data_IF_751572965062
#
_entry.id   IF_751572965062
#
_cell.length_a   1.000
_cell.length_b   1.000
_cell.length_c   1.000
_cell.angle_alpha   90.00
_cell.angle_beta   90.00
_cell.angle_gamma   90.00
#
_symmetry.space_group_name_H-M   'P 1'
#
loop_
_entity.id
_entity.type
_entity.pdbx_description
1 polymer ?
#
# COMPACT_ATOMS: atom_id res chain seq x y z
N UNK A 1 -17.50 35.92 -31.92
CA UNK A 1 -17.62 34.72 -31.52
C UNK A 1 -16.38 33.95 -31.20
N UNK A 2 -15.60 34.55 -29.88
CA UNK A 2 -14.05 33.77 -29.79
C UNK A 2 -14.22 33.90 -28.23
N UNK A 3 -14.95 34.80 -27.18
CA UNK A 3 -14.85 34.80 -25.86
C UNK A 3 -15.56 33.21 -25.56
N UNK A 4 -16.70 32.90 -26.01
CA UNK A 4 -17.35 31.25 -25.78
C UNK A 4 -16.64 30.24 -26.08
N UNK A 5 -15.51 30.42 -26.92
CA UNK A 5 -14.69 28.90 -27.18
C UNK A 5 -13.78 29.46 -26.26
N UNK A 6 -12.85 30.26 -25.75
CA UNK A 6 -11.99 30.02 -24.60
C UNK A 6 -12.72 29.54 -23.00
N UNK A 7 -14.15 30.21 -23.11
CA UNK A 7 -14.67 29.81 -21.79
C UNK A 7 -14.71 28.43 -21.76
N UNK A 8 -15.25 27.86 -22.64
CA UNK A 8 -15.52 26.55 -22.72
C UNK A 8 -14.13 25.32 -22.95
N UNK A 9 -13.39 26.24 -23.65
CA UNK A 9 -11.67 25.23 -23.80
C UNK A 9 -11.14 25.34 -22.08
N UNK A 10 -11.26 26.11 -21.20
CA UNK A 10 -10.53 26.30 -20.01
C UNK A 10 -11.76 25.35 -18.77
N UNK A 11 -12.96 24.91 -19.21
CA UNK A 11 -13.74 24.46 -18.52
C UNK A 11 -13.86 22.72 -18.65
N UNK A 12 -13.32 22.54 -19.86
CA UNK A 12 -13.21 21.19 -20.61
C UNK A 12 -11.98 20.39 -19.97
N UNK A 13 -10.92 20.89 -19.44
CA UNK A 13 -9.86 19.83 -18.91
C UNK A 13 -9.26 20.02 -17.64
N UNK A 14 -9.72 20.56 -16.83
CA UNK A 14 -9.76 20.33 -15.53
C UNK A 14 -10.48 19.46 -14.79
N UNK A 15 -11.75 19.66 -15.12
CA UNK A 15 -12.86 18.52 -14.57
C UNK A 15 -12.94 17.36 -15.14
N UNK A 16 -12.10 16.59 -15.90
CA UNK A 16 -11.89 15.37 -16.29
C UNK A 16 -10.49 14.16 -15.52
N UNK A 17 -9.86 15.16 -15.21
CA UNK A 17 -8.46 14.19 -14.55
C UNK A 17 -8.74 13.60 -13.09
N UNK A 18 -9.37 13.63 -12.22
CA UNK A 18 -9.66 13.04 -11.34
C UNK A 18 -11.28 12.97 -10.82
N UNK A 19 -12.19 13.07 -11.69
CA UNK A 19 -13.49 13.07 -10.59
C UNK A 19 -13.86 11.59 -10.29
N UNK A 20 -13.33 10.79 -9.09
CA UNK A 20 -13.41 11.76 -7.49
C UNK A 20 -12.70 10.48 -6.74
N UNK A 21 -11.31 10.68 -6.50
CA UNK A 21 -10.43 10.66 -5.07
C UNK A 21 -11.44 9.84 -4.26
N UNK A 22 -11.84 8.69 -3.33
CA UNK A 22 -13.09 9.20 -2.49
C UNK A 22 -12.96 9.49 -1.36
N UNK A 23 -14.30 10.22 -0.82
CA UNK A 23 -14.02 11.74 -0.38
C UNK A 23 -13.15 11.26 1.16
N UNK A 24 -13.11 10.09 1.18
CA UNK A 24 -12.12 9.38 2.24
C UNK A 24 -10.95 9.71 1.87
N UNK A 25 -10.49 9.18 0.45
CA UNK A 25 -9.25 9.20 0.29
C UNK A 25 -8.39 10.79 0.18
N UNK A 26 -9.60 11.42 0.05
CA UNK A 26 -8.70 12.51 -0.56
C UNK A 26 -8.87 13.39 1.24
N UNK A 27 -10.03 12.68 2.08
CA UNK A 27 -9.85 13.45 3.37
C UNK A 27 -8.39 13.22 3.88
N UNK A 28 -7.96 11.42 3.81
CA UNK A 28 -6.69 11.68 4.42
C UNK A 28 -5.58 11.99 3.75
N UNK A 29 -5.14 11.95 3.27
CA UNK A 29 -4.36 12.65 2.01
C UNK A 29 -3.84 14.14 2.67
N UNK A 30 -4.97 15.13 2.22
CA UNK A 30 -4.91 16.20 3.44
C UNK A 30 -4.52 16.38 5.08
N UNK A 31 -5.24 15.08 5.74
CA UNK A 31 -4.79 14.84 7.33
C UNK A 31 -3.14 15.06 7.24
N UNK A 32 -2.99 13.57 6.14
CA UNK A 32 -1.29 13.16 5.96
C UNK A 32 -0.48 14.28 6.43
N UNK A 33 -0.90 15.07 4.84
CA UNK A 33 0.23 16.81 4.27
C UNK A 33 0.21 17.16 5.44
N UNK A 34 -0.99 17.68 6.20
CA UNK A 34 -1.02 18.73 7.17
C UNK A 34 0.10 18.48 8.19
N UNK A 35 0.02 16.90 8.99
CA UNK A 35 0.94 16.51 10.10
C UNK A 35 2.49 16.15 9.12
N UNK A 36 2.55 16.83 8.17
CA UNK A 36 4.22 16.68 7.60
C UNK A 36 4.35 14.70 7.82
N UNK A 37 3.44 14.15 7.82
CA UNK A 37 3.58 12.44 7.09
C UNK A 37 3.78 12.61 5.13
N UNK A 38 4.66 13.23 5.32
CA UNK A 38 4.77 12.92 3.28
C UNK A 38 5.66 11.82 2.98
N UNK A 39 6.33 11.44 3.35
CA UNK A 39 6.72 9.77 3.56
C UNK A 39 5.72 8.47 2.89
N UNK A 40 4.81 8.74 4.38
CA UNK A 40 3.92 7.78 4.31
C UNK A 40 2.40 8.14 2.93
N UNK A 41 2.38 9.27 2.92
CA UNK A 41 1.18 10.22 1.85
C UNK A 41 2.25 9.46 0.28
N UNK A 42 3.66 10.03 -0.03
CA UNK A 42 4.11 9.36 -1.01
C UNK A 42 4.07 7.79 -1.26
N UNK A 43 3.90 7.20 -0.16
CA UNK A 43 3.80 5.99 -0.25
C UNK A 43 2.87 5.18 -0.80
N UNK A 44 1.57 5.44 0.43
CA UNK A 44 -0.14 5.84 -0.24
C UNK A 44 -0.49 5.75 -1.40
N UNK A 45 0.38 6.67 -1.90
CA UNK A 45 -0.02 7.09 -3.59
C UNK A 45 0.76 5.79 -4.48
N UNK A 46 1.93 5.21 -4.07
CA UNK A 46 2.78 4.33 -4.41
C UNK A 46 2.00 3.07 -4.33
N UNK A 47 1.07 2.52 -3.56
CA UNK A 47 1.11 1.72 -3.35
C UNK A 47 -0.93 1.52 -4.56
N UNK A 48 -1.67 2.76 -3.96
CA UNK A 48 -3.15 2.96 -4.98
C UNK A 48 -2.52 2.94 -6.31
N UNK A 49 -1.07 3.15 -6.46
CA UNK A 49 -1.38 3.56 -8.24
C UNK A 49 -1.29 2.04 -8.98
N UNK A 50 -0.07 1.34 -7.82
CA UNK A 50 0.38 0.03 -8.33
C UNK A 50 -0.93 -1.24 -8.26
N UNK A 51 -1.75 -1.07 -7.62
CA UNK A 51 -2.91 -1.68 -7.94
C UNK A 51 -3.79 -1.48 -8.95
N UNK A 52 -3.70 -0.13 -9.32
CA UNK A 52 -4.38 0.06 -10.85
C UNK A 52 -3.84 -0.27 -11.97
N UNK A 53 -2.19 -0.06 -12.14
CA UNK A 53 -1.60 -0.57 -12.57
C UNK A 53 -1.35 -1.99 -12.63
N UNK A 54 -1.28 -2.92 -12.08
CA UNK A 54 -1.78 -4.35 -11.63
C UNK A 54 -2.87 -4.45 -12.74
N UNK A 55 -3.92 -4.06 -12.37
CA UNK A 55 -5.13 -4.54 -12.85
C UNK A 55 -5.33 -4.60 -14.43
N UNK A 56 -4.44 -3.02 -14.91
CA UNK A 56 -4.80 -2.43 -16.24
C UNK A 56 -3.88 -3.68 -17.35
N UNK A 57 -2.59 -4.15 -16.58
CA UNK A 57 -2.14 -4.89 -16.87
C UNK A 57 -2.29 -6.63 -17.42
N UNK A 58 -3.30 -6.83 -16.41
CA UNK A 58 -4.03 -7.93 -16.15
C UNK A 58 -5.07 -8.36 -17.24
N UNK A 59 -5.29 -7.10 -17.19
CA UNK A 59 -6.99 -6.98 -18.10
C UNK A 59 -8.08 -7.51 -18.09
N UNK A 60 -9.49 -7.06 -18.21
CA UNK A 60 -10.68 -6.96 -17.31
C UNK A 60 -10.95 -8.59 -17.27
N UNK A 61 -11.02 -9.52 -18.05
CA UNK A 61 -11.06 -11.08 -17.74
C UNK A 61 -10.67 -11.37 -16.53
N UNK A 62 -9.39 -11.15 -16.30
CA UNK A 62 -8.70 -11.43 -14.67
C UNK A 62 -9.26 -11.43 -13.52
N UNK A 63 -9.51 -12.39 -12.67
CA UNK A 63 -10.04 -12.12 -11.33
C UNK A 63 -9.93 -11.24 -10.56
N UNK A 64 -8.50 -10.57 -10.91
CA UNK A 64 -8.57 -9.41 -9.75
C UNK A 64 -9.19 -8.16 -10.01
N UNK A 65 -10.32 -7.83 -11.75
CA UNK A 65 -10.66 -7.16 -11.52
C UNK A 65 -12.01 -7.07 -10.78
N UNK A 66 -12.87 -8.27 -10.49
CA UNK A 66 -13.82 -8.28 -9.86
C UNK A 66 -13.68 -7.82 -8.36
N UNK A 67 -12.58 -7.82 -7.54
CA UNK A 67 -12.41 -7.34 -6.00
C UNK A 67 -12.58 -6.04 -6.25
N UNK A 68 -12.97 -5.56 -5.31
CA UNK A 68 -12.77 -4.15 -4.98
C UNK A 68 -11.54 -3.20 -4.59
N UNK A 69 -11.01 -1.82 -5.57
CA UNK A 69 -9.87 -1.35 -5.21
C UNK A 69 -9.77 -1.10 -3.72
N UNK A 70 -8.89 -0.69 -3.30
CA UNK A 70 -8.28 -0.13 -1.42
C UNK A 70 -8.40 1.12 -1.61
N UNK A 71 -8.83 2.15 -2.51
CA UNK A 71 -9.43 3.48 -2.64
C UNK A 71 -10.94 3.09 -2.33
N UNK A 72 -11.58 2.18 -2.61
CA UNK A 72 -13.15 1.86 -2.39
C UNK A 72 -13.58 0.98 -0.61
N UNK A 73 -12.54 0.49 -0.17
CA UNK A 73 -12.28 -0.18 0.94
C UNK A 73 -11.58 0.48 2.35
N UNK A 74 -13.32 1.50 2.31
CA UNK A 74 -12.84 2.97 3.36
C UNK A 74 -11.72 2.11 4.95
N UNK A 75 -12.23 1.11 5.33
CA UNK A 75 -11.72 0.59 6.62
C UNK A 75 -10.13 0.34 6.37
N UNK A 76 -10.13 -1.04 4.87
CA UNK A 76 -9.02 -1.20 4.87
C UNK A 76 -7.88 0.73 4.75
N UNK A 77 -8.62 1.58 4.23
CA UNK A 77 -7.57 2.17 3.86
C UNK A 77 -7.01 3.23 4.84
N UNK A 78 -8.04 3.11 5.87
CA UNK A 78 -7.67 4.11 7.15
C UNK A 78 -7.09 2.82 8.07
N UNK A 79 -6.99 1.91 8.24
CA UNK A 79 -6.12 1.06 8.83
C UNK A 79 -4.55 1.23 7.98
N UNK A 80 -4.40 1.38 6.64
CA UNK A 80 -3.08 1.49 6.49
C UNK A 80 -2.55 2.93 6.26
N UNK A 81 -3.32 4.33 5.75
CA UNK A 81 -2.76 5.58 6.86
C UNK A 81 -2.25 5.69 8.12
N UNK A 82 -3.68 4.95 8.91
CA UNK A 82 -2.99 5.04 10.31
C UNK A 82 -1.60 3.91 10.89
N UNK A 83 -1.44 3.03 9.82
CA UNK A 83 0.11 2.80 10.29
C UNK A 83 1.21 3.05 9.71
N UNK A 84 1.13 3.55 8.33
CA UNK A 84 2.05 4.07 7.75
C UNK A 84 2.22 5.10 8.56
N UNK A 85 1.50 5.93 8.98
CA UNK A 85 1.80 7.33 10.03
C UNK A 85 2.63 7.00 11.36
N UNK A 86 2.18 5.66 11.49
CA UNK A 86 2.75 5.28 13.38
C UNK A 86 4.46 5.33 12.49
N UNK A 87 4.27 4.74 11.69
CA UNK A 87 5.55 4.08 11.57
C UNK A 87 6.94 5.36 11.11
N UNK A 88 6.26 6.32 9.81
CA UNK A 88 7.07 7.11 10.36
C UNK A 88 7.00 8.23 10.98
N UNK A 89 6.12 8.75 12.03
CA UNK A 89 6.47 8.87 13.49
C UNK A 89 7.50 8.26 14.46
N UNK A 90 7.60 6.71 14.17
CA UNK A 90 8.65 6.11 14.44
C UNK A 90 10.02 6.39 14.23
N UNK A 91 9.97 6.62 13.03
CA UNK A 91 11.09 6.95 12.34
C UNK A 91 11.68 8.41 12.07
N UNK A 92 11.06 9.42 12.33
CA UNK A 92 11.40 10.74 13.07
C UNK A 92 11.77 10.65 14.30
N UNK A 93 11.45 9.35 15.14
CA UNK A 93 11.67 9.79 16.80
C UNK A 93 12.88 8.53 17.05
N UNK A 94 13.46 8.03 15.72
CA UNK A 94 14.70 6.74 15.80
C UNK A 94 14.08 5.80 16.39
N UNK A 95 12.88 5.26 16.84
CA UNK A 95 12.66 4.06 16.99
C UNK A 95 12.64 3.02 16.49
N UNK A 96 13.39 2.57 15.44
CA UNK A 96 13.36 1.52 14.70
C UNK A 96 12.67 -0.01 14.73
N UNK A 97 12.09 -0.33 16.09
CA UNK A 97 11.66 -1.45 16.35
C UNK A 97 10.26 -1.14 16.58
N UNK A 98 10.01 0.32 16.26
CA UNK A 98 7.91 0.56 16.66
C UNK A 98 8.00 0.76 15.06
N UNK A 99 9.11 1.47 14.67
CA UNK A 99 8.46 1.06 12.59
C UNK A 99 8.18 0.07 12.27
N UNK A 100 9.32 -0.92 12.61
CA UNK A 100 9.45 -2.54 12.23
C UNK A 100 8.04 -3.38 12.47
N UNK A 101 7.77 -2.79 14.02
CA UNK A 101 5.89 -3.40 14.51
C UNK A 101 4.98 -2.82 13.64
N UNK A 102 5.38 -1.45 13.27
CA UNK A 102 3.78 -1.55 12.73
C UNK A 102 4.04 -1.31 10.88
N UNK A 103 4.87 -1.61 10.48
CA UNK A 103 4.99 -2.35 8.99
C UNK A 103 4.44 -4.08 9.24
N UNK A 104 5.49 -4.63 10.19
CA UNK A 104 4.95 -5.81 10.58
C UNK A 104 3.20 -6.37 10.90
N UNK A 105 2.35 -5.23 11.33
CA UNK A 105 1.03 -5.12 11.38
C UNK A 105 0.32 -5.14 10.44
N UNK A 106 0.45 -4.18 9.63
CA UNK A 106 -0.17 -3.68 8.11
C UNK A 106 0.33 -4.95 7.55
N UNK A 107 1.41 -5.75 7.24
CA UNK A 107 1.59 -6.97 6.66
C UNK A 107 0.41 -8.28 7.35
N UNK A 108 0.28 -8.26 8.32
CA UNK A 108 -0.88 -9.00 9.28
C UNK A 108 -1.94 -8.69 9.03
N UNK A 109 -2.00 -7.56 9.15
CA UNK A 109 -3.36 -7.15 8.76
C UNK A 109 -4.04 -7.44 6.95
N UNK A 110 -3.45 -7.52 6.42
CA UNK A 110 -3.74 -7.56 5.07
C UNK A 110 -3.60 -9.36 4.47
N UNK A 111 -2.52 -9.56 5.11
CA UNK A 111 -2.78 -11.37 5.15
C UNK A 111 -4.24 -11.52 5.49
N UNK A 112 -4.55 -11.59 6.80
CA UNK A 112 -5.56 -11.55 7.11
C UNK A 112 -6.82 -11.46 6.05
N UNK A 113 -6.79 -10.20 5.13
CA UNK A 113 -7.85 -9.52 4.80
C UNK A 113 -7.56 -10.15 3.04
N UNK A 114 -6.70 -11.50 2.90
CA UNK A 114 -6.30 -11.80 1.51
C UNK A 114 -5.62 -10.85 0.45
N UNK A 115 -4.91 -9.93 1.33
CA UNK A 115 -4.45 -8.50 -0.24
C UNK A 115 -3.32 -8.92 0.15
N UNK A 116 -2.52 -10.58 -0.46
CA UNK A 116 -1.63 -10.95 0.17
C UNK A 116 -0.26 -10.16 -0.89
N UNK A 117 -0.38 -9.36 -1.67
CA UNK A 117 0.53 -8.69 -2.49
C UNK A 117 0.84 -7.77 -1.34
N UNK A 118 -0.21 -7.11 -1.01
CA UNK A 118 0.13 -6.05 -0.16
C UNK A 118 0.58 -6.59 1.49
N UNK A 119 0.64 -7.59 1.80
CA UNK A 119 1.32 -8.39 3.40
C UNK A 119 2.38 -8.37 2.88
N UNK A 120 3.07 -9.29 1.10
CA UNK A 120 3.83 -9.35 0.74
C UNK A 120 5.14 -8.05 1.39
N UNK A 121 4.48 -7.26 0.68
CA UNK A 121 5.26 -5.52 0.64
C UNK A 121 5.56 -5.18 2.02
N UNK A 122 4.96 -5.53 3.12
CA UNK A 122 4.87 -4.87 4.18
C UNK A 122 5.97 -5.48 4.89
N UNK A 123 5.60 -6.77 5.00
CA UNK A 123 6.45 -7.69 5.04
C UNK A 123 7.89 -7.45 4.89
N UNK A 124 8.38 -7.40 3.34
CA UNK A 124 9.57 -6.74 2.51
C UNK A 124 10.38 -5.57 3.30
N UNK A 125 9.33 -4.43 3.50
CA UNK A 125 9.36 -3.67 3.95
C UNK A 125 10.08 -3.51 5.81
N UNK A 126 9.37 -4.33 6.25
CA UNK A 126 9.66 -4.65 7.73
C UNK A 126 11.25 -5.40 8.08
N UNK A 127 11.60 -6.42 7.16
CA UNK A 127 12.80 -6.69 6.89
C UNK A 127 13.83 -5.60 6.26
N UNK A 128 13.46 -4.86 5.45
CA UNK A 128 14.71 -3.60 5.37
C UNK A 128 14.73 -3.04 6.27
N UNK A 129 13.84 -2.57 7.19
CA UNK A 129 14.12 -1.82 8.60
C UNK A 129 15.18 -2.55 9.18
N UNK A 130 14.74 -3.63 9.52
CA UNK A 130 15.26 -4.62 10.17
C UNK A 130 17.23 -5.22 9.95
N UNK A 131 17.07 -4.73 8.89
CA UNK A 131 18.51 -4.86 8.41
C UNK A 131 19.29 -3.77 8.51
N UNK A 132 18.83 -2.17 7.79
CA UNK A 132 19.04 -1.65 8.01
C UNK A 132 20.07 -1.11 9.28
N UNK A 133 18.56 -1.68 10.55
CA UNK A 133 19.11 -1.40 11.84
C UNK A 133 19.50 -2.65 12.75
N UNK A 134 20.30 -3.42 12.01
CA UNK A 134 20.21 -4.81 12.68
C UNK A 134 21.48 -4.67 13.75
N UNK A 135 22.41 -3.59 13.47
CA UNK A 135 23.19 -3.11 14.21
C UNK A 135 23.08 -2.98 15.60
N UNK A 136 21.40 -2.63 16.09
CA UNK A 136 20.97 -2.34 17.12
C UNK A 136 20.07 -3.42 17.84
N UNK A 137 19.69 -4.32 17.22
CA UNK A 137 18.74 -5.83 17.53
C UNK A 137 19.23 -6.46 16.87
N UNK A 138 19.58 -7.74 17.02
CA UNK A 138 20.18 -9.02 16.02
C UNK A 138 18.52 -9.80 16.53
N UNK A 139 17.99 -9.66 17.31
CA UNK A 139 16.43 -10.43 17.33
C UNK A 139 15.43 -9.99 16.64
N UNK A 140 15.30 -8.86 16.26
CA UNK A 140 14.71 -8.40 15.24
C UNK A 140 14.88 -8.62 14.25
N UNK A 141 16.07 -8.68 13.49
CA UNK A 141 16.66 -8.70 12.40
C UNK A 141 16.36 -10.36 12.03
N UNK A 142 16.74 -11.06 13.23
CA UNK A 142 16.15 -13.32 13.29
C UNK A 142 14.70 -13.21 12.43
N UNK A 143 13.92 -12.43 13.36
CA UNK A 143 12.38 -12.20 13.06
C UNK A 143 12.05 -12.03 12.41
N UNK A 144 12.69 -10.59 11.55
CA UNK A 144 12.20 -10.19 9.70
C UNK A 144 12.50 -11.32 9.16
N UNK A 145 13.85 -11.95 9.04
CA UNK A 145 14.23 -12.69 7.99
C UNK A 145 12.97 -14.00 8.74
N UNK A 146 12.53 -14.67 9.51
CA UNK A 146 11.19 -15.85 9.71
C UNK A 146 10.24 -15.33 8.96
N UNK A 147 9.60 -14.12 9.47
CA UNK A 147 8.72 -13.72 8.51
C UNK A 147 8.59 -13.64 7.03
N UNK A 148 9.11 -13.22 6.03
CA UNK A 148 9.48 -13.10 5.22
C UNK A 148 9.54 -14.17 4.85
N UNK A 149 10.78 -15.32 5.35
CA UNK A 149 11.29 -16.52 4.75
C UNK A 149 9.18 -17.15 4.60
N UNK A 150 8.32 -17.41 5.89
CA UNK A 150 7.22 -17.74 5.42
C UNK A 150 6.39 -17.24 4.83
N UNK A 151 6.79 -15.82 4.35
CA UNK A 151 5.76 -14.98 3.10
C UNK A 151 6.27 -15.99 1.94
N UNK A 152 7.41 -16.07 1.30
CA UNK A 152 8.04 -16.50 0.39
C UNK A 152 7.65 -17.86 0.13
N UNK A 153 7.35 -18.73 1.51
CA UNK A 153 7.00 -20.42 1.39
C UNK A 153 5.81 -20.64 1.35
N UNK A 154 4.63 -19.48 1.49
CA UNK A 154 3.33 -19.14 1.25
C UNK A 154 3.40 -18.84 -0.22
N UNK A 155 3.78 -18.09 -0.98
CA UNK A 155 3.90 -17.97 -2.33
C UNK A 155 4.06 -18.95 -2.95
N UNK A 156 5.06 -19.96 -2.50
CA UNK A 156 5.48 -21.00 -3.62
C UNK A 156 4.38 -21.82 -3.29
N UNK A 157 3.84 -22.35 -2.05
CA UNK A 157 3.10 -23.55 -2.09
C UNK A 157 1.89 -23.17 -3.19
N UNK A 158 1.65 -22.15 -3.21
CA UNK A 158 0.33 -21.30 -4.11
C UNK A 158 0.57 -21.99 -5.42
N UNK A 159 1.99 -21.46 -6.00
CA UNK A 159 2.10 -21.70 -7.30
C UNK A 159 2.08 -23.12 -7.45
N UNK A 160 2.52 -23.98 -6.39
CA UNK A 160 2.72 -25.49 -6.60
C UNK A 160 0.86 -26.21 -6.97
N UNK A 161 0.02 -25.22 -6.10
CA UNK A 161 -0.99 -25.69 -6.33
C UNK A 161 -1.66 -25.52 -7.41
N UNK A 162 -1.56 -24.31 -7.56
CA UNK A 162 -1.86 -24.08 -9.21
C UNK A 162 -1.72 -24.67 -10.27
N UNK A 163 -0.39 -24.78 -10.41
CA UNK A 163 0.07 -26.01 -11.37
C UNK A 163 -0.76 -27.13 -11.56
N UNK A 164 -0.76 -27.44 -10.19
CA UNK A 164 -1.90 -28.99 -9.90
C UNK A 164 -3.07 -28.93 -10.07
N UNK A 165 -4.24 -27.68 -9.94
CA UNK A 165 -5.73 -27.69 -10.30
C UNK A 165 -5.35 -27.26 -12.13
N UNK A 166 -4.37 -26.85 -12.73
CA UNK A 166 -4.70 -27.07 -14.02
C UNK A 166 -3.74 -27.91 -14.99
N UNK A 167 -3.63 -29.35 -14.41
CA UNK A 167 -3.11 -30.27 -15.02
C UNK A 167 -4.24 -31.59 -14.68
#
# INVERSE_FOLDING_TARGET
>A
NTAAAYEKQTTLRKEDTEKFRSSLERQLSIDMLRHGYHNSFRELCAILAWQKEDRERLGAEHPLHRRPLLDAESDKLRYLCQYLNKAEEAERRSQFSNMYHNYLELASYFLKSDDRWLSDYFYEKSLTVAQTHSQFDPQLAAEAYLNVGLAYERRSLINLYKIKILK
#
